data_IF_333651914301
#
_entry.id   IF_333651914301
#
_cell.length_a   1.000
_cell.length_b   1.000
_cell.length_c   1.000
_cell.angle_alpha   90.00
_cell.angle_beta   90.00
_cell.angle_gamma   90.00
#
_symmetry.space_group_name_H-M   'P 1'
#
loop_
_entity.id
_entity.type
_entity.pdbx_description
1 polymer ?
#
# COMPACT_ATOMS: atom_id res chain seq x y z
N UNK A 1 -13.23 -10.80 24.34
CA UNK A 1 -12.18 -10.69 22.98
C UNK A 1 -11.72 -9.25 22.85
N UNK A 2 -10.46 -8.54 22.76
CA UNK A 2 -10.31 -7.39 22.72
C UNK A 2 -10.95 -6.74 21.82
N UNK A 3 -10.74 -7.25 20.25
CA UNK A 3 -10.88 -6.85 19.18
C UNK A 3 -11.94 -7.83 18.51
N UNK A 4 -13.28 -6.92 18.54
CA UNK A 4 -14.47 -7.97 18.43
C UNK A 4 -15.10 -8.33 16.57
N UNK A 5 -14.27 -7.72 15.69
CA UNK A 5 -14.68 -7.91 14.56
C UNK A 5 -13.47 -7.21 13.75
N UNK A 6 -13.45 -7.84 12.65
CA UNK A 6 -12.93 -6.49 11.75
C UNK A 6 -12.84 -5.38 11.85
N UNK A 7 -11.40 -4.49 12.09
CA UNK A 7 -11.40 -3.08 12.22
C UNK A 7 -12.18 -2.15 11.06
N UNK A 8 -12.14 -2.57 9.84
CA UNK A 8 -12.90 -2.13 8.74
C UNK A 8 -14.23 -2.04 9.25
N UNK A 9 -15.35 -3.12 9.99
CA UNK A 9 -16.33 -3.01 9.71
C UNK A 9 -16.52 -2.66 11.33
N UNK A 10 -15.85 -2.41 12.31
CA UNK A 10 -16.12 -1.61 13.64
C UNK A 10 -16.12 0.00 12.95
N UNK A 11 -15.33 0.24 11.71
CA UNK A 11 -14.73 1.84 11.57
C UNK A 11 -16.71 2.10 10.95
N UNK A 12 -17.12 1.06 10.29
CA UNK A 12 -18.34 1.57 9.61
C UNK A 12 -19.30 1.77 10.54
N UNK A 13 -19.60 0.50 11.81
CA UNK A 13 -20.00 0.75 12.65
C UNK A 13 -20.18 1.96 13.76
N UNK A 14 -18.97 3.06 13.51
CA UNK A 14 -18.98 4.44 14.66
C UNK A 14 -18.91 3.96 16.16
N UNK A 15 -17.78 2.93 16.39
CA UNK A 15 -17.75 2.89 17.83
C UNK A 15 -16.29 3.60 18.35
N UNK A 16 -15.80 4.49 17.36
CA UNK A 16 -14.96 5.21 17.68
C UNK A 16 -15.34 6.81 17.35
N UNK A 17 -16.67 7.08 17.59
CA UNK A 17 -17.85 8.47 16.71
C UNK A 17 -17.25 9.64 17.56
N UNK A 18 -16.96 9.22 18.89
CA UNK A 18 -17.40 9.46 20.56
C UNK A 18 -15.65 10.17 20.57
N UNK A 19 -14.88 10.18 19.89
CA UNK A 19 -13.66 10.32 20.40
C UNK A 19 -12.54 11.70 19.10
N UNK A 20 -12.25 12.80 20.14
CA UNK A 20 -11.35 13.95 19.17
C UNK A 20 -10.15 12.75 18.82
N UNK A 21 -9.81 13.01 17.24
CA UNK A 21 -9.18 12.34 16.75
C UNK A 21 -7.93 13.01 15.83
N UNK A 22 -7.06 12.77 15.94
CA UNK A 22 -5.86 13.80 15.09
C UNK A 22 -4.62 12.78 14.67
N UNK A 23 -4.78 12.75 13.09
CA UNK A 23 -4.03 11.41 12.48
C UNK A 23 -3.45 12.14 11.10
N UNK A 24 -2.38 12.16 10.77
CA UNK A 24 -1.74 12.29 9.90
C UNK A 24 -0.86 11.14 9.35
N UNK A 25 -0.03 11.80 8.76
CA UNK A 25 1.42 10.55 7.70
C UNK A 25 2.35 11.30 7.40
N UNK A 26 3.55 10.99 7.65
CA UNK A 26 4.66 11.66 6.93
C UNK A 26 5.30 11.33 5.29
N UNK A 27 6.04 12.68 4.87
CA UNK A 27 6.57 12.79 3.84
C UNK A 27 7.48 11.21 3.65
N UNK A 28 7.27 10.91 2.58
CA UNK A 28 7.98 9.15 2.51
C UNK A 28 7.96 8.04 3.36
N UNK A 29 7.08 7.69 3.89
CA UNK A 29 6.83 6.63 4.68
C UNK A 29 7.32 5.25 4.05
N UNK A 30 6.88 5.44 3.08
CA UNK A 30 7.36 3.97 2.17
C UNK A 30 9.07 4.18 1.58
N UNK A 31 9.87 5.08 2.32
CA UNK A 31 11.51 5.03 2.13
C UNK A 31 12.07 3.41 1.98
N UNK A 32 11.50 2.76 2.88
CA UNK A 32 12.10 1.14 3.00
C UNK A 32 11.88 0.48 2.11
N UNK A 33 10.70 1.07 1.36
CA UNK A 33 10.40 0.15 0.13
C UNK A 33 11.31 0.31 -1.08
N UNK A 34 12.23 1.22 -1.33
CA UNK A 34 12.87 1.64 -2.44
C UNK A 34 14.16 2.03 -2.29
N UNK A 35 14.48 1.85 -0.92
CA UNK A 35 16.04 2.05 -0.24
C UNK A 35 16.84 1.35 -1.14
N UNK A 36 16.88 -0.21 -0.73
CA UNK A 36 17.57 -0.64 -1.75
C UNK A 36 17.87 -0.57 -3.06
N UNK A 37 16.98 -0.60 -3.81
CA UNK A 37 17.18 0.23 -5.31
C UNK A 37 17.97 1.28 -5.60
N UNK A 38 18.05 1.58 -4.72
CA UNK A 38 18.99 3.31 -4.74
C UNK A 38 20.48 2.84 -4.97
N UNK A 39 20.99 1.88 -5.52
CA UNK A 39 22.25 1.70 -6.08
C UNK A 39 23.26 2.67 -6.88
N UNK A 40 22.63 3.37 -7.54
CA UNK A 40 23.27 4.66 -8.50
C UNK A 40 22.98 6.39 -8.30
N UNK A 41 23.87 7.24 -8.20
CA UNK A 41 23.04 8.68 -8.40
C UNK A 41 21.91 8.33 -9.46
N UNK A 42 21.76 7.76 -10.58
CA UNK A 42 20.70 7.84 -11.62
C UNK A 42 19.33 7.52 -11.28
N UNK A 43 19.20 7.11 -9.58
CA UNK A 43 18.02 6.54 -9.31
C UNK A 43 17.93 5.47 -9.70
N UNK A 44 16.35 5.07 -9.84
CA UNK A 44 15.66 3.62 -9.87
C UNK A 44 15.72 3.21 -11.19
N UNK A 45 15.75 2.60 -11.85
CA UNK A 45 15.83 1.50 -13.48
C UNK A 45 14.59 1.67 -13.93
N UNK A 46 14.46 2.05 -14.73
CA UNK A 46 12.66 1.24 -15.54
C UNK A 46 12.16 -0.06 -15.10
N UNK A 47 13.16 -1.58 -15.34
CA UNK A 47 13.20 -2.65 -14.87
C UNK A 47 12.66 -3.18 -13.38
N UNK A 48 13.50 -2.31 -12.54
CA UNK A 48 13.37 -2.58 -11.01
C UNK A 48 11.68 -2.31 -10.87
N UNK A 49 11.72 -0.66 -11.22
CA UNK A 49 10.26 0.05 -11.28
C UNK A 49 8.87 -1.17 -11.38
N UNK A 50 9.24 -1.11 -13.00
CA UNK A 50 8.11 -2.66 -13.41
C UNK A 50 8.00 -3.95 -12.16
N UNK A 51 9.05 -4.23 -12.27
CA UNK A 51 9.08 -5.35 -11.04
C UNK A 51 8.81 -4.77 -9.47
N UNK A 52 9.12 -3.96 -8.90
CA UNK A 52 8.63 -3.07 -7.45
C UNK A 52 7.10 -3.70 -7.70
N UNK A 53 6.53 -2.91 -8.50
CA UNK A 53 5.24 -2.67 -8.86
C UNK A 53 4.30 -3.80 -8.68
N UNK A 54 5.13 -4.54 -9.48
CA UNK A 54 4.24 -5.86 -10.10
C UNK A 54 4.56 -7.02 -8.55
N UNK A 55 5.38 -7.27 -8.01
CA UNK A 55 5.52 -7.44 -6.99
C UNK A 55 4.61 -6.92 -5.63
N UNK A 56 4.59 -5.41 -5.76
CA UNK A 56 3.17 -5.03 -4.80
C UNK A 56 1.64 -5.31 -4.96
N UNK A 57 1.76 -5.46 -6.27
CA UNK A 57 0.62 -5.90 -6.84
C UNK A 57 0.06 -7.56 -6.40
N UNK A 58 0.63 -8.11 -6.51
CA UNK A 58 1.02 -9.43 -6.40
C UNK A 58 1.22 -9.60 -4.44
N UNK A 59 1.34 -9.00 -3.89
CA UNK A 59 1.92 -9.27 -2.72
C UNK A 59 0.42 -9.05 -1.80
N UNK A 60 -0.45 -7.67 -2.21
CA UNK A 60 -1.65 -7.23 -1.21
C UNK A 60 -2.75 -7.49 -2.29
N UNK A 61 -2.76 -8.11 -3.40
CA UNK A 61 -4.02 -8.47 -4.08
C UNK A 61 -4.31 -9.77 -4.22
N UNK A 62 -3.01 -10.71 -4.62
CA UNK A 62 -2.85 -11.84 -5.09
C UNK A 62 -3.23 -12.11 -6.34
N UNK A 63 -3.64 -12.77 -7.07
CA UNK A 63 -4.15 -13.25 -8.08
C UNK A 63 -5.90 -13.32 -8.68
N UNK A 64 -6.15 -12.29 -8.23
CA UNK A 64 -8.02 -11.92 -8.43
C UNK A 64 -8.18 -11.76 -9.62
N UNK A 65 -9.35 -12.07 -10.13
CA UNK A 65 -9.65 -12.05 -11.38
C UNK A 65 -9.56 -10.56 -12.19
N UNK A 66 -9.12 -10.93 -13.24
CA UNK A 66 -8.81 -9.02 -14.17
C UNK A 66 -7.66 -9.00 -13.26
N UNK A 67 -6.33 -9.59 -12.98
CA UNK A 67 -5.13 -8.85 -12.21
C UNK A 67 -4.36 -8.25 -13.46
N UNK A 68 -4.39 -8.37 -14.99
CA UNK A 68 -3.81 -7.67 -15.81
C UNK A 68 -4.60 -6.25 -15.74
N UNK A 69 -5.75 -6.04 -15.58
CA UNK A 69 -6.48 -5.05 -15.78
C UNK A 69 -6.11 -4.16 -14.65
N UNK A 70 -6.00 -4.74 -13.45
CA UNK A 70 -5.33 -4.06 -12.09
C UNK A 70 -4.05 -3.17 -12.12
N UNK A 71 -3.06 -4.23 -12.57
CA UNK A 71 -1.85 -3.99 -12.90
C UNK A 71 -1.93 -2.82 -14.25
N UNK A 72 -2.33 -2.76 -15.35
CA UNK A 72 -2.52 -1.46 -16.32
C UNK A 72 -3.26 -0.22 -15.46
N UNK A 73 -3.72 -0.79 -14.57
CA UNK A 73 -4.83 0.71 -13.97
C UNK A 73 -3.68 1.53 -13.14
N UNK A 74 -2.96 1.17 -12.42
CA UNK A 74 -2.35 1.46 -12.17
C UNK A 74 -1.35 2.13 -12.61
N UNK A 75 -1.53 3.48 -12.83
CA UNK A 75 -0.60 4.21 -13.81
C UNK A 75 -0.06 5.65 -12.74
N UNK A 76 1.51 5.44 -12.83
CA UNK A 76 2.11 6.25 -12.39
C UNK A 76 2.56 7.73 -13.22
#
# INVERSE_FOLDING_TARGET
>A
DVVPDDPEILMQQGEFLNYDILIGVNQGEGLKFVEDSLESEDGISASYFDFTVSNFVDNLYGYPEGKDILRETIKF
#
